data_IF_613771378142
#
_entry.id   IF_613771378142
#
_cell.length_a   1.000
_cell.length_b   1.000
_cell.length_c   1.000
_cell.angle_alpha   90.00
_cell.angle_beta   90.00
_cell.angle_gamma   90.00
#
_symmetry.space_group_name_H-M   'P 1'
#
loop_
_entity.id
_entity.type
_entity.pdbx_description
1 polymer ?
#
# COMPACT_ATOMS: atom_id res chain seq x y z
N UNK A 1 -2.79 18.31 6.26
CA UNK A 1 -3.32 19.55 7.84
C UNK A 1 -4.58 20.35 7.52
N UNK A 2 -4.26 21.10 6.43
CA UNK A 2 -5.76 22.36 5.80
C UNK A 2 -7.09 21.93 5.46
N UNK A 3 -6.90 20.55 5.40
CA UNK A 3 -7.97 19.03 5.46
C UNK A 3 -8.39 19.14 6.55
N UNK A 4 -7.69 18.73 7.45
CA UNK A 4 -7.94 18.72 8.55
C UNK A 4 -8.75 19.71 9.74
N UNK A 5 -8.17 20.83 9.27
CA UNK A 5 -8.76 22.15 10.16
C UNK A 5 -10.27 22.41 9.37
N UNK A 6 -10.55 21.71 8.42
CA UNK A 6 -12.07 22.03 8.23
C UNK A 6 -13.31 21.11 8.58
N UNK A 7 -12.46 20.16 9.54
CA UNK A 7 -13.28 19.20 10.31
C UNK A 7 -13.42 19.50 11.64
N UNK A 8 -12.71 20.94 11.60
CA UNK A 8 -12.84 21.54 13.10
C UNK A 8 -11.77 21.50 14.39
N UNK A 9 -10.67 21.40 13.37
CA UNK A 9 -9.08 20.83 14.61
C UNK A 9 -8.55 21.73 14.15
N UNK A 10 -8.01 22.54 15.30
CA UNK A 10 -6.73 23.59 15.10
C UNK A 10 -5.86 23.45 14.33
N UNK A 11 -5.29 24.29 13.61
CA UNK A 11 -3.98 24.49 13.09
C UNK A 11 -2.55 23.42 13.79
N UNK A 12 -2.69 23.79 14.97
CA UNK A 12 -1.51 22.70 16.05
C UNK A 12 -1.85 21.55 15.92
N UNK A 13 -3.14 21.04 16.71
CA UNK A 13 -3.78 19.56 16.24
C UNK A 13 -3.90 18.99 15.11
N UNK A 14 -4.29 19.57 13.80
CA UNK A 14 -4.13 18.99 12.56
C UNK A 14 -2.63 18.58 12.29
N UNK A 15 -1.86 19.27 12.59
CA UNK A 15 -0.22 19.25 12.21
C UNK A 15 0.23 18.40 13.16
N UNK A 16 0.13 17.63 13.97
CA UNK A 16 0.26 16.90 14.85
C UNK A 16 0.03 15.33 14.90
N UNK A 17 -1.86 15.30 14.65
CA UNK A 17 -2.33 14.61 13.84
C UNK A 17 -1.25 13.91 12.93
N UNK A 18 -1.33 15.18 11.96
CA UNK A 18 -0.47 14.66 10.83
C UNK A 18 0.89 14.08 10.63
N UNK A 19 1.49 14.67 11.61
CA UNK A 19 2.80 14.16 12.00
C UNK A 19 3.21 13.01 12.97
N UNK A 20 2.48 12.45 13.89
CA UNK A 20 2.06 11.52 14.36
C UNK A 20 1.55 10.14 13.18
N UNK A 21 1.08 10.54 12.27
CA UNK A 21 0.57 9.70 11.40
C UNK A 21 1.65 9.54 10.55
N UNK A 22 2.40 10.45 9.34
CA UNK A 22 3.26 10.25 8.45
C UNK A 22 4.51 10.15 9.23
N UNK A 23 5.25 10.29 10.82
CA UNK A 23 6.26 10.26 11.34
C UNK A 23 6.45 8.95 11.90
N UNK A 24 5.25 8.77 12.34
CA UNK A 24 5.38 7.01 13.66
C UNK A 24 4.73 6.17 12.31
N UNK A 25 3.59 6.21 11.87
CA UNK A 25 2.83 4.94 12.10
C UNK A 25 2.94 4.76 11.07
N UNK A 26 3.18 5.40 9.67
CA UNK A 26 3.55 4.91 7.64
C UNK A 26 5.18 4.29 7.85
N UNK A 27 5.95 5.07 8.70
CA UNK A 27 7.16 4.53 8.85
C UNK A 27 7.13 3.07 8.82
N UNK A 28 6.74 3.06 9.74
CA UNK A 28 6.56 1.53 10.71
C UNK A 28 5.97 -0.05 9.77
N UNK A 29 4.90 0.99 9.12
CA UNK A 29 3.95 -0.20 8.34
C UNK A 29 4.68 0.06 6.99
N UNK A 30 5.51 0.49 6.52
CA UNK A 30 6.13 0.31 5.61
C UNK A 30 8.02 -0.35 5.49
N UNK A 31 8.23 -0.35 6.74
CA UNK A 31 9.44 -1.44 7.19
C UNK A 31 9.49 -2.39 6.50
N UNK A 32 8.30 -3.28 6.81
CA UNK A 32 8.63 -4.50 6.04
C UNK A 32 8.18 -5.09 4.74
N UNK A 33 7.56 -3.79 4.29
CA UNK A 33 7.58 -3.36 2.38
C UNK A 33 8.60 -3.27 1.88
N UNK A 34 10.16 -3.10 2.68
CA UNK A 34 11.71 -3.55 2.05
C UNK A 34 11.93 -4.99 1.66
N UNK A 35 11.46 -5.81 1.85
CA UNK A 35 11.89 -6.97 1.62
C UNK A 35 11.02 -7.51 0.42
N UNK A 36 9.76 -7.29 0.12
CA UNK A 36 8.97 -7.55 -1.29
C UNK A 36 9.76 -6.10 -1.69
N UNK A 37 9.89 -5.18 -1.65
CA UNK A 37 10.81 -4.17 -2.86
C UNK A 37 12.11 -4.88 -2.93
N UNK A 38 13.04 -5.30 -2.12
CA UNK A 38 13.81 -5.89 -2.82
C UNK A 38 13.31 -7.26 -3.61
N UNK A 39 12.78 -7.76 -3.41
CA UNK A 39 12.10 -9.17 -4.08
C UNK A 39 11.97 -9.15 -5.22
N UNK A 40 10.61 -8.20 -5.36
CA UNK A 40 9.95 -7.14 -6.35
C UNK A 40 11.39 -6.63 -7.87
N UNK A 41 12.39 -6.31 -7.36
CA UNK A 41 13.39 -5.54 -7.95
C UNK A 41 14.16 -6.78 -8.93
N UNK A 42 14.05 -8.04 -8.37
CA UNK A 42 14.43 -9.11 -8.97
C UNK A 42 13.90 -10.17 -9.79
N UNK A 43 12.56 -9.45 -9.87
CA UNK A 43 11.47 -10.55 -10.47
C UNK A 43 11.38 -9.79 -11.99
N UNK A 44 11.59 -8.15 -11.91
CA UNK A 44 10.93 -6.95 -13.27
C UNK A 44 12.38 -7.92 -14.32
N UNK A 45 13.46 -8.39 -14.24
CA UNK A 45 14.48 -8.69 -15.33
C UNK A 45 14.20 -9.91 -15.17
N UNK A 46 13.89 -10.71 -14.42
CA UNK A 46 13.30 -12.38 -14.17
C UNK A 46 11.83 -12.28 -15.40
N UNK A 47 10.86 -11.61 -15.27
CA UNK A 47 9.75 -11.78 -15.85
C UNK A 47 10.23 -10.86 -17.75
N UNK A 48 10.60 -10.16 -18.06
CA UNK A 48 11.44 -9.68 -18.87
C UNK A 48 12.02 -10.63 -19.99
N UNK A 49 13.13 -11.13 -19.37
CA UNK A 49 13.53 -12.60 -19.60
C UNK A 49 12.60 -13.72 -20.22
N UNK A 50 11.93 -14.09 -19.24
CA UNK A 50 11.06 -15.15 -19.75
C UNK A 50 10.43 -14.64 -21.04
N UNK A 51 9.98 -13.52 -20.53
CA UNK A 51 8.81 -12.90 -21.93
C UNK A 51 9.68 -12.83 -23.39
N UNK A 52 10.80 -12.58 -23.43
CA UNK A 52 11.74 -12.50 -24.61
C UNK A 52 11.74 -13.94 -25.46
N UNK A 53 11.60 -15.35 -24.01
CA UNK A 53 12.19 -16.36 -24.68
C UNK A 53 10.54 -16.98 -24.64
N UNK A 54 9.31 -16.46 -24.82
CA UNK A 54 8.21 -17.08 -24.85
C UNK A 54 7.47 -17.88 -23.81
N UNK A 55 8.12 -17.65 -22.63
CA UNK A 55 7.86 -18.70 -21.51
C UNK A 55 6.58 -18.20 -20.39
N UNK A 56 5.73 -18.49 -20.95
CA UNK A 56 4.38 -17.66 -20.47
C UNK A 56 3.40 -18.49 -19.57
N UNK A 57 3.81 -19.58 -19.66
CA UNK A 57 3.32 -20.46 -18.03
C UNK A 57 4.49 -20.47 -17.56
N UNK A 58 5.50 -19.98 -17.06
CA UNK A 58 6.72 -19.81 -16.15
C UNK A 58 6.93 -18.57 -15.39
N UNK A 59 5.53 -17.85 -16.23
CA UNK A 59 5.83 -16.18 -15.72
C UNK A 59 4.61 -16.09 -14.68
N UNK A 60 3.62 -16.90 -15.62
CA UNK A 60 2.20 -17.13 -14.60
C UNK A 60 2.49 -17.74 -13.45
N UNK A 61 2.87 -18.90 -13.37
CA UNK A 61 3.99 -19.69 -11.99
C UNK A 61 4.41 -18.58 -10.69
N UNK A 62 5.22 -17.79 -11.49
CA UNK A 62 6.33 -16.65 -11.07
C UNK A 62 5.42 -15.83 -10.39
N UNK A 63 4.47 -15.00 -11.07
CA UNK A 63 3.27 -14.02 -10.60
C UNK A 63 2.59 -14.64 -9.59
N UNK A 64 1.81 -15.81 -9.89
CA UNK A 64 1.20 -16.44 -8.76
C UNK A 64 2.19 -16.12 -7.43
N UNK A 65 3.32 -17.22 -7.57
CA UNK A 65 4.14 -17.61 -6.58
C UNK A 65 4.49 -16.00 -5.97
N UNK A 66 4.31 -15.18 -6.28
CA UNK A 66 5.27 -13.71 -5.94
C UNK A 66 4.01 -13.17 -5.30
N UNK A 67 2.61 -13.26 -5.93
CA UNK A 67 1.72 -12.67 -4.97
C UNK A 67 1.10 -13.50 -4.05
N UNK A 68 1.25 -14.25 -3.94
CA UNK A 68 0.83 -15.29 -2.36
C UNK A 68 2.21 -15.23 -1.97
N UNK A 69 3.08 -15.06 -1.69
CA UNK A 69 4.62 -14.97 -0.91
C UNK A 69 4.02 -13.28 -0.03
N UNK A 70 3.83 -12.35 -1.33
CA UNK A 70 3.48 -10.93 -0.80
C UNK A 70 2.31 -10.76 0.08
N UNK A 71 1.45 -11.57 -0.17
CA UNK A 71 -0.08 -11.70 0.45
C UNK A 71 0.23 -12.59 1.81
N UNK A 72 1.01 -13.61 1.74
CA UNK A 72 1.12 -14.26 3.18
C UNK A 72 2.47 -13.20 4.27
N UNK A 73 3.04 -12.53 3.63
CA UNK A 73 3.75 -11.68 4.27
C UNK A 73 3.06 -10.32 5.24
N UNK A 74 2.31 -10.23 4.13
CA UNK A 74 1.11 -8.50 4.40
C UNK A 74 0.12 -9.21 5.39
N UNK A 75 -0.35 -10.54 5.27
CA UNK A 75 -1.31 -10.54 6.19
C UNK A 75 -0.90 -11.02 7.27
N UNK A 76 0.69 -11.78 7.77
CA UNK A 76 1.73 -11.74 8.63
C UNK A 76 1.69 -10.78 9.97
N UNK A 77 2.10 -9.82 8.46
CA UNK A 77 2.08 -8.05 9.21
C UNK A 77 1.13 -7.29 9.46
N UNK A 78 -0.03 -7.58 8.74
CA UNK A 78 -1.33 -7.08 9.28
C UNK A 78 -1.66 -7.42 10.37
N UNK A 79 -1.60 -8.94 10.87
CA UNK A 79 -2.32 -9.47 12.37
C UNK A 79 -1.33 -9.17 13.31
N UNK A 80 0.15 -9.05 13.03
CA UNK A 80 1.21 -8.74 14.05
C UNK A 80 0.74 -7.02 14.71
N UNK A 81 0.47 -6.34 13.39
CA UNK A 81 0.09 -4.68 13.40
C UNK A 81 -1.22 -4.54 14.10
N UNK A 82 -1.95 -5.89 13.86
CA UNK A 82 -3.51 -5.40 14.59
C UNK A 82 -3.13 -5.83 16.03
N UNK A 83 -2.91 -6.72 16.22
CA UNK A 83 -2.61 -6.85 17.70
C UNK A 83 -2.19 -6.34 19.01
N UNK A 84 -0.43 -6.02 18.11
CA UNK A 84 0.57 -5.45 18.86
C UNK A 84 0.35 -3.53 18.76
N UNK A 85 -0.11 -3.62 17.65
CA UNK A 85 0.15 -2.29 17.34
C UNK A 85 -0.51 -1.29 18.63
N UNK A 86 -1.57 -1.18 19.28
CA UNK A 86 -1.46 -0.16 20.51
C UNK A 86 0.16 -0.15 21.49
N UNK A 87 0.52 -1.56 21.80
CA UNK A 87 1.59 -1.51 22.30
C UNK A 87 2.96 -1.38 21.69
N UNK A 88 3.14 -1.82 20.40
CA UNK A 88 3.97 -0.38 19.47
C UNK A 88 3.49 1.12 19.47
N UNK A 89 2.97 1.27 19.33
CA UNK A 89 3.05 2.63 19.94
C UNK A 89 2.86 3.42 20.89
N UNK A 90 3.12 2.89 22.11
CA UNK A 90 3.45 3.20 23.20
C UNK A 90 4.97 2.87 23.64
N UNK A 91 5.31 1.66 23.26
CA UNK A 91 6.99 1.49 23.46
C UNK A 91 7.65 2.00 22.77
N UNK A 92 7.50 2.03 21.00
CA UNK A 92 8.63 2.60 20.37
C UNK A 92 8.14 4.16 20.47
N UNK A 93 6.80 4.83 20.50
CA UNK A 93 6.73 6.00 20.37
C UNK A 93 6.18 7.14 21.57
N UNK A 94 6.19 6.35 22.13
CA UNK A 94 5.02 7.31 23.28
C UNK A 94 3.91 7.55 23.15
N UNK A 95 3.38 7.15 22.29
CA UNK A 95 2.01 7.97 21.52
C UNK A 95 0.79 7.15 21.51
N UNK A 96 0.25 6.82 22.40
CA UNK A 96 -1.37 6.23 22.03
C UNK A 96 -1.96 6.18 20.69
N UNK A 97 -1.97 7.87 20.16
CA UNK A 97 -2.36 7.44 18.89
C UNK A 97 -1.60 7.03 18.01
N UNK A 98 -0.51 6.85 18.35
CA UNK A 98 0.18 6.32 16.94
C UNK A 98 0.11 5.25 17.04
N UNK A 99 -0.63 4.31 18.05
CA UNK A 99 -0.81 2.72 18.35
C UNK A 99 -2.27 2.61 17.53
N UNK A 100 -3.43 3.65 17.93
CA UNK A 100 -4.49 3.38 17.40
C UNK A 100 -4.27 3.57 15.48
N UNK A 101 -3.41 4.34 15.07
CA UNK A 101 -3.06 4.21 13.27
C UNK A 101 -2.58 3.49 13.10
N UNK A 102 -1.24 2.75 14.03
CA UNK A 102 -0.80 1.11 12.86
C UNK A 102 -1.59 0.29 12.96
N UNK A 103 -2.75 -0.04 14.12
CA UNK A 103 -3.97 -0.76 13.99
C UNK A 103 -4.67 -0.95 13.37
N UNK A 104 -5.02 0.00 12.79
CA UNK A 104 -6.18 0.65 11.94
C UNK A 104 -5.37 0.63 10.50
N UNK A 105 -4.17 0.91 10.07
CA UNK A 105 -3.24 0.63 8.84
C UNK A 105 -3.18 -0.48 8.29
N UNK A 106 -3.09 -1.55 9.67
CA UNK A 106 -2.75 -2.97 9.38
C UNK A 106 -3.44 -3.61 8.00
N UNK A 107 -4.42 -3.12 8.13
CA UNK A 107 -5.46 -3.99 7.00
C UNK A 107 -4.78 -3.52 5.48
N UNK A 108 -4.16 -2.43 5.33
CA UNK A 108 -3.28 -2.22 3.76
C UNK A 108 -2.39 -3.19 3.65
N UNK A 109 -1.48 -3.60 4.41
CA UNK A 109 -0.62 -4.35 3.85
C UNK A 109 -0.06 -5.25 3.52
N UNK A 110 -1.55 -5.86 3.64
CA UNK A 110 -1.54 -7.31 2.14
C UNK A 110 -1.72 -6.63 0.93
N UNK A 111 -2.42 -5.95 0.54
CA UNK A 111 -2.22 -5.22 -0.64
C UNK A 111 -1.11 -4.48 -1.12
N UNK A 112 -0.95 -3.25 -0.25
CA UNK A 112 0.64 -2.59 -0.17
C UNK A 112 1.98 -3.31 -1.00
N UNK A 113 1.97 -4.71 -0.14
CA UNK A 113 2.71 -5.26 -0.55
C UNK A 113 2.24 -6.39 -1.68
N UNK A 114 1.76 -6.55 -1.94
CA UNK A 114 1.31 -7.27 -3.27
C UNK A 114 1.44 -6.03 -4.72
N UNK A 115 0.80 -5.08 -4.23
CA UNK A 115 1.11 -4.26 -5.40
C UNK A 115 2.67 -3.83 -5.77
N UNK A 116 3.53 -3.86 -5.22
CA UNK A 116 4.56 -3.95 -4.70
C UNK A 116 5.52 -5.13 -6.37
N UNK A 117 4.75 -6.23 -5.64
CA UNK A 117 5.26 -7.30 -6.79
C UNK A 117 4.57 -7.05 -7.99
N UNK A 118 3.31 -6.76 -8.08
CA UNK A 118 2.57 -6.72 -9.39
C UNK A 118 2.95 -5.41 -10.15
N UNK A 119 2.96 -4.57 -10.16
CA UNK A 119 3.81 -3.59 -10.42
C UNK A 119 5.12 -3.97 -11.33
N UNK A 120 5.95 -4.48 -10.56
CA UNK A 120 7.10 -4.72 -11.27
C UNK A 120 6.98 -5.64 -11.95
N UNK A 121 6.19 -6.99 -11.95
CA UNK A 121 5.61 -7.81 -13.22
C UNK A 121 5.29 -7.22 -14.20
N UNK A 122 4.25 -6.22 -14.19
CA UNK A 122 4.02 -5.43 -14.88
C UNK A 122 5.11 -4.22 -16.16
N UNK A 123 5.75 -3.90 -15.58
CA UNK A 123 7.63 -3.40 -15.91
C UNK A 123 8.08 -4.39 -16.28
N UNK A 124 8.51 -5.77 -16.13
CA UNK A 124 8.67 -6.62 -16.54
C UNK A 124 8.48 -6.81 -17.84
N UNK A 125 6.96 -7.46 -17.48
CA UNK A 125 6.00 -7.42 -19.14
C UNK A 125 6.10 -6.22 -20.15
N UNK A 126 7.01 -5.12 -20.24
CA UNK A 126 6.88 -4.05 -20.98
C UNK A 126 5.66 -2.93 -21.30
N UNK A 127 4.54 -3.17 -19.72
CA UNK A 127 3.59 -2.99 -19.83
C UNK A 127 3.14 -1.52 -18.74
N UNK A 128 4.49 -0.58 -18.86
CA UNK A 128 4.87 0.53 -18.40
C UNK A 128 3.72 1.87 -18.45
N UNK A 129 3.11 1.71 -19.27
CA UNK A 129 1.86 2.89 -19.54
C UNK A 129 0.87 2.30 -18.34
N UNK A 130 0.48 1.04 -19.01
CA UNK A 130 -0.93 0.67 -17.99
C UNK A 130 -0.55 0.64 -16.12
N UNK A 131 0.41 0.60 -15.69
CA UNK A 131 1.02 0.61 -14.37
C UNK A 131 0.64 2.19 -14.24
N UNK A 132 1.03 2.81 -15.02
CA UNK A 132 1.65 4.09 -14.41
C UNK A 132 -0.31 5.21 -14.65
N UNK A 133 -1.41 4.39 -15.73
CA UNK A 133 -2.07 4.36 -15.83
C UNK A 133 -3.47 4.41 -14.60
N UNK A 134 -3.24 3.03 -13.99
CA UNK A 134 -3.02 2.44 -12.31
C UNK A 134 -2.99 3.24 -11.31
N UNK A 135 -1.79 3.12 -11.21
CA UNK A 135 -1.08 4.20 -10.05
C UNK A 135 -1.58 5.68 -10.35
N UNK A 136 -2.23 6.42 -11.57
CA UNK A 136 -2.58 7.71 -11.63
C UNK A 136 -4.27 7.41 -11.31
N UNK A 137 -5.24 6.59 -11.64
CA UNK A 137 -6.47 6.56 -11.09
C UNK A 137 -6.35 6.20 -9.36
N UNK A 138 -4.93 5.15 -8.77
CA UNK A 138 -5.22 5.17 -7.57
C UNK A 138 -5.12 6.54 -6.20
N UNK A 139 -3.85 7.43 -7.18
CA UNK A 139 -3.51 8.90 -6.73
C UNK A 139 -5.44 9.79 -6.70
N UNK A 140 -5.85 9.33 -7.99
CA UNK A 140 -7.15 10.58 -7.96
C UNK A 140 -8.41 10.14 -6.80
N UNK A 141 -7.92 8.58 -6.84
CA UNK A 141 -8.74 8.20 -5.72
C UNK A 141 -8.56 8.69 -4.47
N UNK A 142 -7.25 8.76 -3.86
CA UNK A 142 -6.64 9.58 -2.90
C UNK A 142 -7.47 10.82 -2.71
N UNK A 143 -6.70 11.92 -3.71
CA UNK A 143 -7.30 13.12 -3.82
C UNK A 143 -8.72 13.51 -3.62
N UNK A 144 -9.55 12.73 -3.91
CA UNK A 144 -11.25 12.96 -3.98
C UNK A 144 -11.23 12.56 -2.41
N UNK A 145 -10.81 11.35 -1.81
CA UNK A 145 -10.89 11.12 0.15
C UNK A 145 -10.39 12.17 0.69
N UNK A 146 -9.19 13.08 0.42
CA UNK A 146 -8.70 13.71 0.92
C UNK A 146 -9.37 15.14 0.62
N UNK A 147 -10.12 15.87 -0.19
CA UNK A 147 -11.30 16.43 -0.47
C UNK A 147 -11.94 16.09 0.02
N UNK A 148 -13.03 15.07 0.12
CA UNK A 148 -14.31 15.07 0.43
C UNK A 148 -14.53 14.43 1.50
N UNK A 149 -13.91 13.23 1.96
CA UNK A 149 -13.85 12.70 3.37
C UNK A 149 -13.02 12.79 4.32
N UNK A 150 -11.93 13.78 4.26
CA UNK A 150 -10.91 14.16 5.31
C UNK A 150 -12.11 15.28 6.19
N UNK A 151 -12.88 16.69 5.04
CA UNK A 151 -13.74 17.53 5.89
C UNK A 151 -14.70 16.69 6.76
N UNK A 152 -14.99 15.69 6.49
CA UNK A 152 -16.49 14.58 6.85
C UNK A 152 -15.91 14.23 8.30
N UNK A 153 -14.51 13.34 8.03
CA UNK A 153 -14.24 12.49 9.34
C UNK A 153 -13.27 12.48 9.53
N UNK A 154 -12.44 13.39 9.35
CA UNK A 154 -11.08 13.76 10.05
C UNK A 154 -10.02 12.45 9.31
N UNK A 155 -9.11 12.25 10.22
CA UNK A 155 -7.82 11.82 9.45
C UNK A 155 -8.11 10.48 8.99
N UNK A 156 -9.38 9.57 9.53
CA UNK A 156 -10.09 7.98 9.48
C UNK A 156 -10.31 8.03 7.45
N UNK A 157 -10.92 9.38 7.49
CA UNK A 157 -11.66 9.71 5.52
C UNK A 157 -10.07 9.22 5.23
N UNK A 158 -8.91 10.10 5.84
CA UNK A 158 -7.75 10.09 4.99
C UNK A 158 -6.80 8.26 4.66
N UNK A 159 -6.62 7.90 5.68
CA UNK A 159 -6.71 6.01 5.98
C UNK A 159 -7.83 5.26 4.85
N UNK A 160 -8.98 5.39 5.07
CA UNK A 160 -10.20 4.85 4.56
C UNK A 160 -9.48 5.15 2.57
N UNK A 161 -9.29 6.61 2.56
CA UNK A 161 -8.95 6.58 1.29
C UNK A 161 -7.45 5.91 0.53
N UNK A 162 -6.74 5.56 1.43
CA UNK A 162 -5.66 4.87 1.32
C UNK A 162 -5.99 3.35 1.16
N UNK A 163 -6.29 2.80 2.31
CA UNK A 163 -6.93 1.56 2.05
C UNK A 163 -7.90 1.27 0.76
N UNK A 164 -8.37 2.00 0.58
CA UNK A 164 -9.84 2.40 -1.05
C UNK A 164 -8.75 2.05 -2.20
N UNK A 165 -7.82 3.18 -2.00
CA UNK A 165 -6.98 2.96 -3.25
C UNK A 165 -5.76 2.15 -3.22
N UNK A 166 -6.03 1.24 -2.63
CA UNK A 166 -4.42 -0.08 -2.48
C UNK A 166 -5.06 -1.38 -2.85
N UNK A 167 -6.77 -1.48 -2.49
CA UNK A 167 -7.57 -2.48 -2.76
C UNK A 167 -8.18 -2.17 -4.48
N UNK A 168 -8.32 -1.49 -4.88
CA UNK A 168 -8.34 -0.82 -6.41
C UNK A 168 -7.56 -1.17 -7.11
N UNK A 169 -6.07 -0.84 -6.82
CA UNK A 169 -4.94 -0.92 -7.49
C UNK A 169 -4.80 -2.21 -7.89
N UNK A 170 -4.37 -3.17 -6.66
CA UNK A 170 -4.65 -4.86 -6.61
C UNK A 170 -5.20 -4.92 -7.69
N UNK A 171 -6.46 -4.66 -8.04
CA UNK A 171 -7.78 -5.04 -8.66
C UNK A 171 -7.08 -4.93 -9.96
N UNK A 172 -6.93 -3.60 -10.39
CA UNK A 172 -6.31 -3.01 -11.36
C UNK A 172 -5.19 -4.09 -12.19
N UNK A 173 -4.13 -4.13 -11.79
CA UNK A 173 -2.93 -4.40 -11.79
C UNK A 173 -3.43 -6.17 -12.01
N UNK A 174 -3.96 -6.94 -11.11
CA UNK A 174 -4.65 -8.17 -11.16
C UNK A 174 -4.88 -8.26 -13.12
N UNK A 175 -6.04 -7.42 -13.13
CA UNK A 175 -6.89 -8.07 -14.26
C UNK A 175 -5.99 -7.36 -15.31
N UNK A 176 -5.19 -6.46 -15.00
CA UNK A 176 -4.14 -6.23 -16.34
C UNK A 176 -3.11 -7.44 -16.82
N UNK A 177 -3.03 -8.20 -15.44
CA UNK A 177 -1.81 -9.26 -15.82
C UNK A 177 -2.96 -10.18 -16.90
N UNK A 178 -3.76 -10.94 -16.19
CA UNK A 178 -4.89 -11.25 -16.79
C UNK A 178 -5.28 -11.44 -18.49
N UNK A 179 -5.14 -10.03 -18.35
CA UNK A 179 -5.91 -9.78 -20.36
C UNK A 179 -4.02 -9.68 -21.14
N UNK A 180 -3.29 -10.05 -20.50
CA UNK A 180 -1.61 -10.06 -21.27
C UNK A 180 -1.69 -11.67 -21.30
N UNK A 181 -2.41 -12.68 -21.04
CA UNK A 181 -2.37 -14.12 -21.18
C UNK A 181 -2.85 -14.18 -22.16
#
# INVERSE_FOLDING_TARGET
>A
PQRLQLYGLSPSDSLGIYGVFTGMALPLILFPSTVTNSASVMLMPSVAEMQALGFRRRIRHITGKACTGCLLLGTLCAAGFFLFGPFLGNVLFHSPTAGVYIRTMAFICPFLYMNTALVSILHGLGKNVRSLLHNAAGILVRISFVLFAVPAMGIRGYLYGILISEILLSFLHITALYRCE
#
